data_IF_094837006841
#
_entry.id   IF_094837006841
#
_cell.length_a   1.000
_cell.length_b   1.000
_cell.length_c   1.000
_cell.angle_alpha   90.00
_cell.angle_beta   90.00
_cell.angle_gamma   90.00
#
_symmetry.space_group_name_H-M   'P 1'
#
loop_
_entity.id
_entity.type
_entity.pdbx_description
1 polymer ?
#
# COMPACT_ATOMS: atom_id res chain seq x y z
N UNK A 1 60.68 -23.46 28.16
CA UNK A 1 60.43 -23.66 26.48
C UNK A 1 59.32 -22.95 26.57
N UNK A 2 58.49 -21.64 26.35
CA UNK A 2 57.59 -20.85 26.18
C UNK A 2 57.13 -20.79 24.60
N UNK A 3 56.09 -21.46 24.17
CA UNK A 3 55.78 -21.36 22.95
C UNK A 3 54.38 -19.94 22.87
N UNK A 4 54.58 -19.05 22.48
CA UNK A 4 53.28 -17.76 22.39
C UNK A 4 52.70 -17.93 21.30
N UNK A 5 51.04 -18.32 21.36
CA UNK A 5 50.16 -18.44 20.84
C UNK A 5 49.94 -16.79 20.26
N UNK A 6 49.98 -16.36 19.52
CA UNK A 6 49.60 -15.11 18.86
C UNK A 6 48.21 -15.40 18.30
N UNK A 7 47.05 -14.76 19.07
CA UNK A 7 45.82 -14.81 18.22
C UNK A 7 45.61 -13.65 17.44
N UNK A 8 45.75 -13.86 15.97
CA UNK A 8 45.31 -12.76 15.45
C UNK A 8 43.99 -12.88 15.05
N UNK A 9 43.31 -11.69 16.10
CA UNK A 9 42.08 -11.24 15.64
C UNK A 9 42.13 -10.61 14.31
N UNK A 10 41.82 -11.09 13.41
CA UNK A 10 41.60 -10.32 11.89
C UNK A 10 40.05 -9.75 11.92
N UNK A 11 40.49 -8.22 12.52
CA UNK A 11 39.35 -7.59 12.10
C UNK A 11 38.84 -7.50 10.34
N UNK A 12 37.80 -8.53 10.24
CA UNK A 12 37.06 -8.46 8.88
C UNK A 12 35.95 -7.25 9.07
N UNK A 13 36.60 -5.97 8.70
CA UNK A 13 35.32 -4.68 8.56
C UNK A 13 34.81 -5.37 6.61
N UNK A 14 34.46 -6.44 6.78
CA UNK A 14 33.23 -6.57 5.60
C UNK A 14 32.73 -5.42 5.84
N UNK A 15 32.84 -4.38 4.97
CA UNK A 15 31.73 -3.45 4.55
C UNK A 15 30.91 -3.68 3.62
N UNK A 16 29.73 -4.56 4.12
CA UNK A 16 29.36 -5.13 3.16
C UNK A 16 28.18 -4.30 2.16
N UNK A 17 28.04 -4.21 0.81
CA UNK A 17 28.14 -3.19 0.10
C UNK A 17 26.63 -3.13 0.13
N UNK A 18 25.87 -1.68 0.74
CA UNK A 18 24.25 -1.94 0.69
C UNK A 18 23.75 -1.89 -0.78
N UNK A 19 22.91 -2.67 -1.12
CA UNK A 19 22.41 -2.72 -2.02
C UNK A 19 20.82 -1.91 -1.66
N UNK A 20 20.97 -0.74 -2.82
CA UNK A 20 19.59 -0.12 -3.01
C UNK A 20 18.63 -0.43 -4.15
N UNK A 21 17.67 -0.37 -4.68
CA UNK A 21 16.68 -0.67 -5.28
C UNK A 21 15.35 0.35 -5.42
N UNK A 22 14.98 1.13 -6.52
CA UNK A 22 14.19 1.83 -6.38
C UNK A 22 12.38 1.40 -6.86
N UNK A 23 12.05 1.47 -6.76
CA UNK A 23 9.73 1.22 -7.12
C UNK A 23 9.46 2.61 -7.01
N UNK A 24 8.47 2.27 -8.27
CA UNK A 24 7.71 3.96 -8.22
C UNK A 24 6.02 2.66 -8.73
N UNK A 25 5.49 3.39 -7.52
CA UNK A 25 4.30 2.58 -7.18
C UNK A 25 3.00 4.38 -7.54
N UNK A 26 2.13 3.87 -8.54
CA UNK A 26 1.08 5.39 -8.40
C UNK A 26 1.68 6.69 -8.10
N UNK A 27 2.93 6.54 -9.20
CA UNK A 27 3.85 7.36 -9.84
C UNK A 27 4.79 8.26 -8.58
N UNK A 28 4.62 7.74 -7.05
CA UNK A 28 5.71 7.96 -6.49
C UNK A 28 6.62 6.86 -6.69
N UNK A 29 7.85 7.75 -6.31
CA UNK A 29 9.11 6.87 -6.05
C UNK A 29 9.63 6.37 -4.59
N UNK A 30 9.97 5.31 -4.25
CA UNK A 30 10.67 4.99 -3.24
C UNK A 30 11.63 4.32 -3.01
N UNK A 31 12.76 4.07 -1.79
CA UNK A 31 13.61 3.39 -2.53
C UNK A 31 13.52 2.27 -0.80
N UNK A 32 14.79 0.70 -1.33
CA UNK A 32 14.35 -0.04 -0.21
C UNK A 32 15.95 -0.74 -0.72
N UNK A 33 16.79 0.19 1.33
CA UNK A 33 17.84 -0.54 1.43
C UNK A 33 18.17 -2.01 1.99
N UNK A 34 18.92 -2.60 1.31
CA UNK A 34 19.93 -3.48 2.75
C UNK A 34 21.17 -3.93 2.49
N UNK A 35 21.67 -4.24 3.58
CA UNK A 35 22.94 -4.93 3.90
C UNK A 35 23.06 -6.02 3.49
N UNK A 36 22.16 -7.04 3.14
CA UNK A 36 21.63 -8.62 3.22
C UNK A 36 20.50 -8.59 2.00
N UNK A 37 21.28 -8.66 1.29
CA UNK A 37 20.75 -8.47 -0.19
C UNK A 37 20.40 -10.10 -0.37
N UNK A 38 19.73 -10.90 0.15
CA UNK A 38 19.11 -12.16 0.43
C UNK A 38 17.68 -11.84 0.63
N UNK A 39 17.99 -10.93 2.07
CA UNK A 39 16.37 -10.16 1.91
C UNK A 39 15.50 -9.78 1.12
N UNK A 40 15.85 -8.99 0.58
CA UNK A 40 15.23 -8.72 -1.20
C UNK A 40 14.93 -9.59 -2.16
N UNK A 41 15.33 -10.51 -1.85
CA UNK A 41 14.93 -12.01 -3.49
C UNK A 41 13.69 -12.01 -3.15
N UNK A 42 12.99 -11.60 -2.08
CA UNK A 42 11.82 -12.45 -1.98
C UNK A 42 10.69 -10.90 -2.49
N UNK A 43 11.19 -10.11 -2.93
CA UNK A 43 10.10 -9.04 -3.45
C UNK A 43 9.83 -8.83 -4.87
N UNK A 44 9.59 -10.25 -4.93
CA UNK A 44 9.01 -10.67 -6.99
C UNK A 44 8.15 -10.01 -6.94
N UNK A 45 7.20 -9.89 -6.25
CA UNK A 45 6.03 -8.69 -6.64
C UNK A 45 5.85 -6.91 -6.63
N UNK A 46 7.17 -6.74 -6.14
CA UNK A 46 7.67 -6.00 -6.55
C UNK A 46 8.42 -5.35 -7.94
N UNK A 47 8.46 -6.73 -8.88
CA UNK A 47 9.55 -6.49 -10.25
C UNK A 47 8.73 -5.74 -11.11
N UNK A 48 7.52 -5.90 -10.91
CA UNK A 48 6.75 -4.56 -12.24
C UNK A 48 6.67 -3.60 -12.01
N UNK A 49 7.34 -2.61 -10.87
CA UNK A 49 7.17 -1.63 -10.13
C UNK A 49 8.51 -1.23 -9.99
N UNK A 50 9.69 -1.85 -10.00
CA UNK A 50 11.01 -1.66 -10.52
C UNK A 50 11.56 -0.55 -11.27
N UNK A 51 12.35 0.35 -10.48
CA UNK A 51 12.05 1.47 -12.04
C UNK A 51 14.47 1.30 -11.75
N UNK A 52 14.88 0.89 -13.24
CA UNK A 52 16.08 0.65 -13.82
C UNK A 52 16.71 2.15 -13.35
N UNK A 53 17.83 1.84 -12.62
CA UNK A 53 18.81 3.18 -12.63
C UNK A 53 18.12 4.98 -13.00
N UNK A 54 18.49 5.90 -11.84
CA UNK A 54 17.97 6.88 -12.41
C UNK A 54 19.23 7.48 -12.94
N UNK A 55 19.55 7.39 -14.17
CA UNK A 55 20.10 7.60 -15.00
C UNK A 55 20.60 8.65 -15.40
N UNK A 56 21.60 9.76 -15.04
CA UNK A 56 22.01 10.55 -15.20
C UNK A 56 21.77 11.93 -13.96
N UNK A 57 22.86 12.47 -13.54
CA UNK A 57 22.72 13.66 -12.70
C UNK A 57 21.74 14.57 -13.86
N UNK A 58 20.79 15.14 -13.12
CA UNK A 58 19.69 15.90 -13.70
C UNK A 58 19.85 16.91 -12.74
N UNK A 59 20.64 18.23 -13.34
CA UNK A 59 20.95 19.49 -12.25
C UNK A 59 19.70 20.02 -11.83
N UNK A 60 19.58 19.68 -10.58
CA UNK A 60 18.65 20.73 -9.36
C UNK A 60 18.35 22.01 -10.42
N UNK A 61 17.06 22.06 -10.83
CA UNK A 61 16.36 23.72 -10.76
C UNK A 61 15.57 23.86 -9.65
N UNK A 62 15.52 25.06 -8.82
CA UNK A 62 14.99 24.82 -7.56
C UNK A 62 13.85 25.50 -7.95
N UNK A 63 12.72 24.87 -7.06
CA UNK A 63 11.51 25.05 -6.53
C UNK A 63 10.40 24.29 -7.47
N UNK A 64 10.51 23.55 -8.19
CA UNK A 64 9.41 22.51 -8.47
C UNK A 64 9.38 20.84 -8.22
N UNK A 65 8.84 20.36 -7.15
CA UNK A 65 8.48 19.01 -6.45
C UNK A 65 8.62 17.99 -8.34
N UNK A 66 9.54 17.43 -8.36
CA UNK A 66 9.73 16.61 -9.25
C UNK A 66 9.06 15.40 -9.34
N UNK A 67 8.31 14.91 -10.32
CA UNK A 67 8.11 13.69 -10.67
C UNK A 67 9.14 12.11 -9.67
N UNK A 68 10.24 12.40 -9.88
CA UNK A 68 11.44 11.94 -9.65
C UNK A 68 12.55 11.87 -7.90
N UNK A 69 11.08 12.68 -7.48
CA UNK A 69 12.14 13.15 -5.76
C UNK A 69 11.47 11.58 -5.29
N UNK A 70 12.50 11.18 -4.43
CA UNK A 70 12.24 9.51 -3.74
C UNK A 70 11.47 10.15 -2.14
N UNK A 71 10.23 9.76 -2.42
CA UNK A 71 9.21 9.86 -0.98
C UNK A 71 9.65 9.38 0.40
N UNK A 72 10.58 8.28 0.25
CA UNK A 72 11.04 7.76 1.55
C UNK A 72 11.64 6.66 1.12
N UNK A 73 12.99 6.42 2.29
CA UNK A 73 13.84 4.83 2.08
C UNK A 73 13.63 4.27 3.31
N UNK A 74 12.75 2.57 2.72
CA UNK A 74 13.16 1.10 3.90
C UNK A 74 14.40 0.94 4.11
N UNK A 75 14.75 0.98 5.12
CA UNK A 75 16.16 -0.12 5.65
C UNK A 75 15.46 -1.53 5.74
N UNK A 76 16.16 -2.34 5.06
CA UNK A 76 15.64 -3.93 5.39
C UNK A 76 17.14 -4.30 5.95
N UNK A 77 17.08 -4.72 7.84
CA UNK A 77 17.99 -5.28 8.30
C UNK A 77 17.59 -6.46 8.88
N UNK A 78 18.76 -7.63 9.53
CA UNK A 78 18.29 -8.61 10.08
C UNK A 78 18.66 -7.88 11.77
N UNK A 79 17.80 -8.73 12.74
CA UNK A 79 17.72 -8.21 14.02
C UNK A 79 19.07 -8.73 14.96
N UNK A 80 20.10 -8.17 15.20
CA UNK A 80 21.00 -8.66 15.53
C UNK A 80 20.89 -8.74 17.42
N UNK A 81 20.71 -10.41 17.66
CA UNK A 81 20.72 -9.94 19.22
C UNK A 81 19.20 -9.75 19.68
N UNK A 82 18.82 -10.33 21.09
CA UNK A 82 17.37 -9.56 22.04
C UNK A 82 17.86 -7.74 21.56
N UNK A 83 17.96 -7.35 20.43
CA UNK A 83 16.95 -6.02 20.13
C UNK A 83 15.80 -6.10 20.55
N UNK A 84 14.52 -6.18 20.71
CA UNK A 84 13.52 -6.34 21.56
C UNK A 84 13.62 -5.21 22.43
N UNK A 85 13.78 -3.85 21.93
CA UNK A 85 13.62 -2.85 22.80
C UNK A 85 12.73 -2.59 24.01
N UNK A 86 13.07 -3.16 25.17
CA UNK A 86 12.21 -3.63 26.03
C UNK A 86 10.68 -2.77 26.47
N UNK A 87 9.67 -3.02 26.55
CA UNK A 87 8.82 -2.76 27.21
C UNK A 87 9.25 -1.99 28.20
N UNK A 88 9.06 -0.62 28.50
CA UNK A 88 9.38 0.51 29.42
C UNK A 88 10.04 1.38 29.10
N UNK A 89 11.35 1.49 28.76
CA UNK A 89 11.83 3.10 28.64
C UNK A 89 11.55 3.60 27.08
N UNK A 90 11.27 4.69 27.38
CA UNK A 90 10.81 5.82 26.37
C UNK A 90 10.16 5.45 25.03
N UNK A 91 8.85 4.47 25.17
CA UNK A 91 7.86 4.58 24.23
C UNK A 91 6.52 4.43 25.18
N UNK A 92 6.19 5.05 24.61
CA UNK A 92 4.34 4.64 24.93
C UNK A 92 3.06 4.21 24.11
N UNK A 93 2.93 2.81 24.42
CA UNK A 93 1.91 2.50 23.63
C UNK A 93 0.76 3.12 23.56
N UNK A 94 0.60 2.83 21.84
CA UNK A 94 -0.92 3.85 21.48
C UNK A 94 -2.07 3.16 21.06
N UNK A 95 -2.02 1.77 20.20
CA UNK A 95 -2.76 0.83 19.99
C UNK A 95 -1.99 -0.70 19.61
N UNK A 96 -3.01 -1.83 19.74
CA UNK A 96 -2.67 -2.74 18.89
C UNK A 96 -4.16 -2.90 18.23
N UNK A 97 -3.65 -3.52 16.94
CA UNK A 97 -5.00 -3.77 16.30
C UNK A 97 -4.33 -5.09 16.03
N UNK A 98 -5.72 -5.78 16.37
CA UNK A 98 -6.09 -7.40 16.28
C UNK A 98 -7.02 -8.27 16.49
N UNK A 99 -7.78 -7.53 15.33
CA UNK A 99 -9.55 -7.30 15.18
C UNK A 99 -10.06 -8.72 14.70
N UNK A 100 -9.12 -9.08 14.36
CA UNK A 100 -9.41 -10.78 14.11
C UNK A 100 -8.50 -12.11 14.38
N UNK A 101 -8.80 -12.88 15.08
CA UNK A 101 -7.24 -14.37 15.47
C UNK A 101 -6.83 -14.76 14.26
N UNK A 102 -7.26 -14.48 13.06
CA UNK A 102 -6.13 -14.57 11.35
C UNK A 102 -5.71 -13.59 11.09
N UNK A 103 -6.05 -12.65 11.28
CA UNK A 103 -5.23 -11.26 10.50
C UNK A 103 -3.80 -10.90 12.04
N UNK A 104 -2.90 -10.24 11.07
CA UNK A 104 -1.79 -9.48 11.43
C UNK A 104 -1.94 -8.86 13.39
N UNK A 105 -1.08 -9.10 14.07
CA UNK A 105 -1.03 -8.11 15.39
C UNK A 105 -0.05 -6.92 14.86
N UNK A 106 -0.77 -6.27 14.77
CA UNK A 106 0.00 -4.66 15.17
C UNK A 106 0.16 -3.94 16.31
N UNK A 107 1.13 -3.72 16.65
CA UNK A 107 1.27 -3.14 18.08
C UNK A 107 2.07 -1.57 17.49
N UNK A 108 1.40 -1.02 18.07
CA UNK A 108 1.79 0.74 17.37
C UNK A 108 2.64 1.22 19.00
N UNK A 109 3.38 2.28 18.72
CA UNK A 109 4.41 2.94 19.93
C UNK A 109 4.54 4.33 19.65
N UNK A 110 4.50 5.35 20.67
CA UNK A 110 4.88 6.61 19.98
C UNK A 110 6.20 6.89 21.33
N UNK A 111 7.35 7.53 20.45
CA UNK A 111 8.73 8.26 21.37
C UNK A 111 7.82 8.72 22.08
N UNK A 112 8.08 8.71 24.13
CA UNK A 112 7.91 9.45 25.27
C UNK A 112 8.68 10.84 24.99
N UNK A 113 8.38 12.21 25.23
CA UNK A 113 8.55 13.40 25.56
C UNK A 113 9.65 13.02 27.06
N UNK A 114 10.31 13.33 26.66
CA UNK A 114 11.32 13.87 28.23
C UNK A 114 10.94 14.99 28.66
N UNK A 115 10.39 15.41 30.27
CA UNK A 115 10.29 16.68 30.30
C UNK A 115 12.09 17.72 30.73
N UNK A 116 11.90 18.90 29.68
CA UNK A 116 13.42 19.26 29.88
C UNK A 116 14.17 19.35 28.43
N UNK A 117 13.51 18.29 27.06
CA UNK A 117 14.37 18.46 26.16
C UNK A 117 14.14 19.40 25.19
N UNK A 118 13.95 20.56 25.35
CA UNK A 118 13.36 21.37 24.35
C UNK A 118 14.06 21.45 22.70
N UNK A 119 14.53 20.30 22.34
CA UNK A 119 15.23 19.88 20.75
C UNK A 119 16.25 18.73 20.73
N UNK A 120 16.08 17.60 21.51
CA UNK A 120 16.95 16.64 21.07
C UNK A 120 15.94 15.25 21.70
N UNK A 121 14.70 15.24 22.25
CA UNK A 121 14.47 14.37 22.00
C UNK A 121 13.92 13.30 20.78
N UNK A 122 14.01 11.93 20.57
CA UNK A 122 13.96 11.22 20.04
C UNK A 122 12.35 11.21 19.31
N UNK A 123 12.11 11.39 18.77
CA UNK A 123 10.36 11.90 18.14
C UNK A 123 10.61 10.30 17.11
N UNK A 124 9.49 9.92 17.18
CA UNK A 124 9.13 8.67 16.26
C UNK A 124 8.41 7.47 16.67
N UNK A 125 8.06 6.70 15.84
CA UNK A 125 6.86 5.47 15.80
C UNK A 125 7.87 4.29 15.77
N UNK A 126 7.64 3.04 16.67
CA UNK A 126 7.63 1.72 17.04
C UNK A 126 6.48 1.09 16.69
N UNK A 127 6.48 0.56 15.35
CA UNK A 127 5.67 -0.55 15.26
C UNK A 127 6.75 -2.08 15.48
N UNK A 128 5.56 -2.99 16.13
CA UNK A 128 5.44 -4.29 16.05
C UNK A 128 4.48 -5.31 15.48
N UNK A 129 5.11 -6.06 14.64
CA UNK A 129 4.21 -6.99 13.31
C UNK A 129 4.51 -8.55 14.05
N UNK A 130 3.42 -9.22 14.32
CA UNK A 130 2.91 -10.50 14.72
C UNK A 130 2.04 -11.09 13.06
N UNK A 131 2.54 -12.56 12.47
CA UNK A 131 1.64 -12.57 11.47
C UNK A 131 0.26 -13.23 12.10
N UNK A 132 0.04 -13.26 13.13
CA UNK A 132 -1.48 -13.60 13.77
C UNK A 132 -1.89 -13.33 15.57
N UNK A 133 -2.57 -13.06 16.07
CA UNK A 133 -2.79 -12.25 16.97
C UNK A 133 -1.38 -13.02 18.27
N UNK A 134 -1.68 -14.64 18.19
CA UNK A 134 -0.49 -14.99 19.25
C UNK A 134 0.37 -15.52 19.04
N UNK A 135 0.99 -15.18 17.63
CA UNK A 135 1.99 -15.56 16.89
C UNK A 135 2.85 -14.69 17.90
N UNK A 136 4.83 -15.13 18.01
CA UNK A 136 5.71 -14.40 18.00
C UNK A 136 5.42 -13.05 17.33
N UNK A 137 6.58 -12.28 17.28
CA UNK A 137 6.90 -11.45 16.77
C UNK A 137 7.55 -11.44 15.70
N UNK A 138 7.54 -11.44 14.24
CA UNK A 138 8.31 -11.28 13.16
C UNK A 138 9.11 -10.20 12.71
N UNK A 139 8.58 -8.93 13.09
CA UNK A 139 9.10 -7.88 13.15
C UNK A 139 9.11 -6.76 13.71
N UNK A 140 10.32 -5.58 13.76
CA UNK A 140 9.85 -4.10 14.21
C UNK A 140 10.08 -3.18 13.71
N UNK A 141 9.34 -2.26 13.38
CA UNK A 141 9.65 -1.41 12.26
C UNK A 141 9.83 -0.33 13.19
N UNK A 142 11.02 1.02 12.83
CA UNK A 142 10.97 2.05 13.61
C UNK A 142 11.58 3.43 12.71
N UNK A 143 10.58 3.98 12.79
CA UNK A 143 10.31 5.51 12.10
C UNK A 143 10.82 6.71 12.84
N UNK A 144 11.26 7.81 12.06
CA UNK A 144 11.08 9.25 12.78
C UNK A 144 9.92 9.30 12.69
N UNK A 145 9.99 10.58 13.16
CA UNK A 145 8.63 11.11 13.09
C UNK A 145 7.43 11.85 11.88
N UNK A 146 8.99 11.77 10.53
CA UNK A 146 8.06 11.98 9.55
C UNK A 146 8.06 11.03 8.67
N UNK A 147 8.39 9.45 9.41
CA UNK A 147 8.63 8.44 8.51
C UNK A 147 9.84 8.53 7.80
N UNK A 148 10.76 9.08 7.83
CA UNK A 148 11.99 9.10 6.98
C UNK A 148 12.92 9.13 7.77
N UNK A 149 14.12 8.54 7.68
CA UNK A 149 14.08 7.16 6.84
C UNK A 149 13.10 6.08 8.01
N UNK A 150 12.94 4.98 7.11
CA UNK A 150 12.41 3.73 8.02
C UNK A 150 13.31 2.52 8.32
N UNK A 151 13.42 2.60 9.31
CA UNK A 151 14.05 0.88 9.49
C UNK A 151 13.44 -0.41 9.99
N UNK A 152 13.46 -0.79 9.02
CA UNK A 152 12.85 -2.74 9.62
C UNK A 152 13.53 -3.89 9.91
N UNK A 153 13.33 -4.26 11.27
CA UNK A 153 14.22 -5.00 11.52
C UNK A 153 13.08 -6.44 11.46
N UNK A 154 13.92 -7.17 11.03
CA UNK A 154 13.45 -8.91 10.85
C UNK A 154 13.99 -9.83 11.88
N UNK A 155 13.14 -10.41 12.39
CA UNK A 155 13.70 -11.13 13.97
C UNK A 155 14.38 -12.49 13.23
N UNK A 156 14.80 -12.98 13.92
CA UNK A 156 16.31 -14.32 13.24
C UNK A 156 15.64 -15.95 13.05
N UNK A 157 14.06 -15.43 13.85
CA UNK A 157 13.28 -16.86 13.67
C UNK A 157 12.01 -17.00 13.01
N UNK A 158 11.82 -15.66 12.24
CA UNK A 158 10.65 -15.23 11.52
C UNK A 158 11.32 -16.17 10.03
N UNK A 159 10.11 -16.69 10.38
CA UNK A 159 9.93 -17.46 8.16
C UNK A 159 9.35 -17.27 7.32
N UNK A 160 8.70 -15.96 7.44
CA UNK A 160 8.44 -14.67 6.50
C UNK A 160 8.61 -13.79 6.49
N UNK A 161 9.90 -13.26 5.53
CA UNK A 161 10.40 -12.14 5.34
C UNK A 161 9.60 -11.08 3.87
N UNK A 162 9.18 -11.66 3.66
CA UNK A 162 8.12 -10.88 2.11
C UNK A 162 7.13 -10.42 2.71
N UNK A 163 6.25 -10.85 4.18
CA UNK A 163 5.56 -10.73 4.76
C UNK A 163 5.79 -9.28 5.93
N UNK A 164 7.16 -9.43 6.24
CA UNK A 164 7.79 -8.52 6.98
C UNK A 164 8.05 -6.83 6.22
N UNK A 165 8.26 -7.21 4.77
CA UNK A 165 8.31 -6.63 4.16
C UNK A 165 7.39 -5.24 3.24
N UNK A 166 6.23 -6.33 2.58
CA UNK A 166 5.19 -5.75 2.58
C UNK A 166 4.55 -5.09 3.56
N UNK A 167 4.43 -5.71 4.83
CA UNK A 167 3.42 -4.72 5.59
C UNK A 167 4.65 -3.33 6.21
N UNK A 168 5.56 -3.38 6.18
CA UNK A 168 6.54 -2.55 6.42
C UNK A 168 5.91 -1.49 5.34
N UNK A 169 6.28 -1.85 4.15
CA UNK A 169 6.18 -0.85 2.75
C UNK A 169 4.50 -0.63 2.61
N UNK A 170 3.37 -1.42 3.09
CA UNK A 170 2.27 -1.18 3.04
C UNK A 170 1.97 0.10 3.82
N UNK A 171 2.48 0.11 5.33
CA UNK A 171 2.29 1.37 6.23
C UNK A 171 2.57 2.65 6.03
N UNK A 172 4.43 2.36 5.70
CA UNK A 172 5.18 3.73 5.10
C UNK A 172 4.81 4.38 4.44
N UNK A 173 4.36 3.63 2.61
CA UNK A 173 3.79 4.11 1.49
C UNK A 173 2.42 5.11 2.18
N UNK A 174 1.31 3.99 3.21
CA UNK A 174 0.00 4.87 3.15
C UNK A 174 0.36 5.99 4.04
N UNK A 175 1.45 6.21 5.04
CA UNK A 175 1.57 7.57 5.32
C UNK A 175 2.23 8.52 4.95
N UNK A 176 3.02 7.94 3.92
CA UNK A 176 4.09 9.25 3.23
C UNK A 176 2.97 9.94 2.20
N UNK A 177 2.42 9.19 1.45
CA UNK A 177 1.58 9.59 0.28
C UNK A 177 0.35 10.43 0.78
N UNK A 178 -0.33 9.50 1.87
CA UNK A 178 -1.42 10.47 2.27
C UNK A 178 -1.59 11.79 2.57
N UNK A 179 -0.33 13.06 2.66
CA UNK A 179 -0.64 14.29 2.06
C UNK A 179 -0.10 14.41 0.73
N UNK A 180 -0.40 13.42 -0.16
CA UNK A 180 -0.01 13.85 -1.59
C UNK A 180 -1.05 13.73 -2.11
N UNK A 181 -2.15 13.62 -1.59
CA UNK A 181 -3.45 13.14 -2.33
C UNK A 181 -3.80 11.57 -2.92
N UNK A 182 -3.28 10.70 -1.92
CA UNK A 182 -3.30 9.35 -1.96
C UNK A 182 -3.39 8.59 -1.15
N UNK A 183 -3.88 7.43 -1.27
CA UNK A 183 -5.00 6.62 -0.20
C UNK A 183 -4.71 5.05 -0.60
N UNK A 184 -3.82 4.72 -0.01
CA UNK A 184 -4.19 2.58 0.02
C UNK A 184 -5.44 2.35 0.43
N UNK A 185 -6.00 1.41 -0.45
CA UNK A 185 -7.45 1.01 -0.25
C UNK A 185 -7.53 -0.48 0.45
N UNK A 186 -8.01 -0.48 1.06
CA UNK A 186 -8.73 -2.45 0.83
C UNK A 186 -10.13 -2.31 0.19
N UNK A 187 -9.75 -2.71 -1.40
CA UNK A 187 -10.46 -3.26 -2.22
C UNK A 187 -9.99 -3.88 -2.93
N UNK A 188 -11.26 -4.69 -4.16
CA UNK A 188 -10.49 -5.14 -5.40
C UNK A 188 -10.89 -4.66 -6.58
N UNK A 189 -10.39 -4.12 -7.41
CA UNK A 189 -10.33 -3.06 -8.24
C UNK A 189 -10.65 -4.12 -9.93
N UNK A 190 -11.67 -3.80 -11.14
CA UNK A 190 -11.73 -4.37 -12.12
C UNK A 190 -11.83 -2.75 -13.04
N UNK A 191 -10.90 -3.24 -14.28
CA UNK A 191 -10.75 -2.20 -15.14
C UNK A 191 -11.73 -2.82 -16.68
N UNK A 192 -12.62 -1.72 -17.32
CA UNK A 192 -13.32 -2.19 -17.96
C UNK A 192 -13.44 -0.92 -19.11
N UNK A 193 -13.44 -1.35 -20.39
CA UNK A 193 -13.61 -0.41 -21.68
C UNK A 193 -15.07 0.05 -21.11
N UNK A 194 -14.93 1.89 -21.49
CA UNK A 194 -16.34 2.62 -21.08
C UNK A 194 -17.17 2.70 -22.85
N UNK A 195 -18.28 1.70 -22.52
CA UNK A 195 -18.84 1.63 -23.95
C UNK A 195 -19.61 3.09 -24.66
N UNK A 196 -19.25 3.60 -23.89
CA UNK A 196 -19.99 5.04 -24.57
C UNK A 196 -18.97 6.11 -25.29
N UNK A 197 -17.56 6.05 -25.16
CA UNK A 197 -16.36 6.31 -25.73
C UNK A 197 -16.35 5.76 -26.88
N UNK A 198 -16.83 4.60 -27.05
CA UNK A 198 -16.30 3.40 -28.37
C UNK A 198 -16.91 3.47 -29.42
N UNK A 199 -17.52 4.38 -29.50
CA UNK A 199 -18.00 5.15 -31.58
C UNK A 199 -17.29 5.32 -32.09
N UNK A 200 -15.68 5.51 -32.17
CA UNK A 200 -14.60 5.44 -32.85
C UNK A 200 -13.51 4.93 -32.63
N UNK A 201 -13.38 3.82 -33.41
CA UNK A 201 -12.13 2.99 -33.58
C UNK A 201 -11.73 1.24 -33.26
N UNK A 202 -11.89 0.80 -33.92
CA UNK A 202 -11.24 -0.62 -34.24
C UNK A 202 -9.93 -0.96 -34.51
N UNK A 203 -9.42 -1.91 -33.41
CA UNK A 203 -7.90 -2.49 -33.80
C UNK A 203 -6.75 -1.99 -32.87
N UNK A 204 -6.21 -2.47 -31.97
CA UNK A 204 -4.76 -2.49 -31.21
C UNK A 204 -5.49 -2.84 -30.04
N UNK A 205 -5.39 -4.26 -29.81
CA UNK A 205 -5.44 -4.70 -28.52
C UNK A 205 -4.21 -6.15 -28.18
N UNK A 206 -3.29 -5.86 -29.00
CA UNK A 206 -1.88 -6.97 -28.76
C UNK A 206 -0.85 -6.61 -28.28
N UNK A 207 -0.29 -4.74 -28.41
CA UNK A 207 1.02 -4.58 -28.34
C UNK A 207 0.88 -3.29 -27.23
N UNK A 208 0.74 -3.81 -26.13
CA UNK A 208 0.53 -2.47 -24.72
C UNK A 208 2.38 -2.38 -24.14
N UNK A 209 2.53 -1.55 -24.34
CA UNK A 209 4.20 -1.27 -23.54
C UNK A 209 3.60 -0.73 -22.63
N UNK A 210 4.40 -0.87 -21.48
CA UNK A 210 4.04 -0.62 -20.31
C UNK A 210 3.20 0.66 -19.69
N UNK A 211 2.11 0.75 -19.03
CA UNK A 211 2.03 1.63 -18.94
C UNK A 211 0.66 2.74 -18.99
N UNK A 212 0.39 3.09 -20.65
CA UNK A 212 -0.87 3.30 -21.11
C UNK A 212 -1.87 2.66 -21.18
N UNK A 213 -2.59 2.85 -20.34
CA UNK A 213 -4.16 2.75 -20.58
C UNK A 213 -5.06 3.24 -21.69
N UNK A 214 -6.12 2.83 -22.39
CA UNK A 214 -6.76 3.87 -23.57
C UNK A 214 -7.44 4.68 -22.40
N UNK A 215 -7.58 5.70 -22.77
CA UNK A 215 -8.39 6.72 -22.29
C UNK A 215 -10.08 6.91 -21.52
N UNK A 216 -10.05 5.19 -22.65
CA UNK A 216 -11.16 5.01 -22.19
C UNK A 216 -11.99 3.58 -21.48
N UNK A 217 -10.76 3.38 -20.74
CA UNK A 217 -11.36 2.76 -19.56
C UNK A 217 -11.21 3.20 -18.48
N UNK A 218 -11.99 2.22 -17.63
CA UNK A 218 -12.43 3.25 -16.22
C UNK A 218 -12.28 2.00 -14.98
N UNK A 219 -11.91 2.21 -13.90
CA UNK A 219 -11.22 1.51 -13.02
C UNK A 219 -12.82 1.57 -11.61
N UNK A 220 -13.62 0.35 -11.66
CA UNK A 220 -14.65 0.06 -10.38
C UNK A 220 -13.91 -0.70 -8.96
N UNK A 221 -14.13 -0.05 -8.15
CA UNK A 221 -13.49 -0.16 -7.00
C UNK A 221 -14.58 -0.90 -6.09
N UNK A 222 -14.58 -2.36 -6.04
CA UNK A 222 -14.98 -2.67 -4.76
C UNK A 222 -14.94 -2.79 -3.40
N UNK A 223 -15.52 -2.29 -2.38
CA UNK A 223 -15.62 -2.02 -0.74
C UNK A 223 -16.06 -2.69 0.00
N UNK A 224 -15.54 -3.38 1.11
CA UNK A 224 -16.28 -3.92 1.78
C UNK A 224 -14.99 -4.57 3.05
N UNK A 225 -15.36 -5.25 4.03
CA UNK A 225 -14.45 -5.74 5.15
C UNK A 225 -14.40 -6.78 4.33
N UNK A 226 -13.20 -7.58 5.37
CA UNK A 226 -12.70 -9.04 4.70
C UNK A 226 -13.81 -9.67 4.76
N UNK A 227 -13.93 -10.85 3.98
CA UNK A 227 -14.91 -11.88 3.73
C UNK A 227 -16.34 -11.39 3.00
N UNK A 228 -16.16 -9.78 2.96
CA UNK A 228 -17.63 -9.43 2.12
C UNK A 228 -17.88 -10.02 0.86
N UNK A 229 -16.76 -10.33 0.14
CA UNK A 229 -17.04 -11.17 -0.92
C UNK A 229 -16.21 -10.14 -2.31
N UNK A 230 -15.74 -9.39 -2.25
CA UNK A 230 -14.98 -8.38 -3.01
C UNK A 230 -14.32 -9.24 -3.68
N UNK A 231 -12.78 -9.87 -3.86
CA UNK A 231 -12.70 -10.86 -4.90
C UNK A 231 -13.51 -11.47 -5.52
N UNK A 232 -14.49 -12.23 -5.05
CA UNK A 232 -15.71 -13.07 -5.80
C UNK A 232 -16.37 -12.29 -6.95
N UNK A 233 -16.57 -10.66 -6.52
CA UNK A 233 -17.65 -10.02 -6.97
C UNK A 233 -16.32 -9.55 -8.18
N UNK A 234 -15.22 -9.28 -8.01
CA UNK A 234 -14.53 -9.28 -8.99
C UNK A 234 -14.27 -9.88 -10.29
N UNK A 235 -14.20 -11.39 -9.86
CA UNK A 235 -14.13 -12.40 -10.56
C UNK A 235 -15.67 -12.94 -11.14
N UNK A 236 -16.80 -12.29 -10.61
CA UNK A 236 -17.68 -12.33 -11.46
C UNK A 236 -17.73 -11.18 -12.77
N UNK A 237 -17.29 -10.55 -12.52
CA UNK A 237 -17.27 -9.32 -13.69
C UNK A 237 -16.44 -9.89 -14.63
N UNK A 238 -15.06 -10.54 -14.24
CA UNK A 238 -14.44 -11.14 -15.62
C UNK A 238 -15.17 -12.34 -16.37
N UNK A 239 -16.33 -12.92 -15.64
CA UNK A 239 -16.56 -14.04 -16.17
C UNK A 239 -18.12 -13.27 -17.19
N UNK A 240 -18.54 -12.50 -16.61
CA UNK A 240 -19.31 -11.49 -17.10
C UNK A 240 -19.35 -10.66 -18.40
N UNK A 241 -17.98 -10.11 -18.57
CA UNK A 241 -17.56 -9.15 -19.44
C UNK A 241 -16.16 -9.47 -19.93
N UNK A 242 -16.42 -9.77 -21.33
CA UNK A 242 -14.90 -10.06 -21.75
C UNK A 242 -13.54 -9.20 -22.57
N UNK A 243 -14.19 -7.77 -21.91
CA UNK A 243 -13.64 -6.37 -22.10
C UNK A 243 -13.42 -6.05 -20.70
N UNK A 244 -13.57 -6.89 -19.48
CA UNK A 244 -13.37 -6.60 -18.17
C UNK A 244 -11.72 -7.16 -17.98
N UNK A 245 -10.74 -6.78 -16.92
CA UNK A 245 -9.98 -7.40 -15.99
C UNK A 245 -9.52 -6.66 -14.69
N UNK A 246 -8.51 -7.36 -14.10
CA UNK A 246 -8.31 -7.01 -12.74
C UNK A 246 -7.09 -6.42 -12.69
N UNK A 247 -7.49 -5.14 -12.06
CA UNK A 247 -6.40 -4.27 -11.97
C UNK A 247 -5.61 -4.78 -10.47
N UNK A 248 -6.12 -4.97 -9.37
CA UNK A 248 -5.86 -5.27 -8.40
C UNK A 248 -6.87 -6.04 -7.42
N UNK A 249 -6.34 -6.65 -6.53
CA UNK A 249 -7.55 -7.88 -5.59
C UNK A 249 -7.53 -7.26 -4.34
N UNK A 250 -6.83 -6.15 -3.30
CA UNK A 250 -6.62 -5.93 -2.24
C UNK A 250 -6.50 -4.47 -2.06
N UNK A 251 -5.18 -4.42 -2.10
CA UNK A 251 -4.77 -3.07 -1.81
C UNK A 251 -4.23 -2.08 -2.76
N UNK A 252 -5.06 -1.42 -4.21
CA UNK A 252 -5.21 -0.25 -5.06
C UNK A 252 -4.60 0.93 -4.41
N UNK A 253 -4.22 1.71 -4.93
CA UNK A 253 -3.96 2.94 -4.58
C UNK A 253 -4.94 4.22 -5.60
N UNK A 254 -5.43 4.84 -4.32
CA UNK A 254 -6.15 5.78 -5.40
C UNK A 254 -5.54 7.17 -5.16
N UNK A 255 -5.51 7.95 -5.87
CA UNK A 255 -4.99 8.86 -6.42
C UNK A 255 -5.65 10.28 -6.77
N UNK A 256 -5.73 11.24 -5.92
CA UNK A 256 -5.97 12.67 -7.15
C UNK A 256 -5.00 13.27 -7.64
N UNK A 257 -5.41 13.58 -9.40
CA UNK A 257 -3.97 14.26 -9.79
C UNK A 257 -4.49 15.93 -9.63
N UNK A 258 -3.52 16.74 -10.20
CA UNK A 258 -3.31 18.43 -9.98
C UNK A 258 -4.18 18.53 -10.70
N UNK A 259 -4.91 17.98 -11.99
CA UNK A 259 -6.00 18.53 -12.60
C UNK A 259 -7.30 18.17 -11.99
N UNK A 260 -7.28 17.13 -10.79
CA UNK A 260 -8.44 17.01 -9.90
C UNK A 260 -9.05 15.28 -10.65
N UNK A 261 -8.57 15.07 -11.71
CA UNK A 261 -8.98 13.70 -12.05
C UNK A 261 -8.70 12.48 -10.76
N UNK A 262 -9.43 11.76 -10.24
CA UNK A 262 -9.29 10.62 -9.35
C UNK A 262 -8.75 9.67 -10.69
N UNK A 263 -7.71 8.89 -10.06
CA UNK A 263 -7.26 7.52 -10.64
C UNK A 263 -6.94 6.91 -9.63
N UNK A 264 -7.07 5.28 -10.10
CA UNK A 264 -6.47 3.93 -9.39
C UNK A 264 -5.52 3.32 -10.06
N UNK A 265 -4.82 2.62 -9.01
CA UNK A 265 -3.58 2.46 -9.68
C UNK A 265 -3.35 0.67 -9.33
N UNK A 266 -2.76 -0.10 -9.76
CA UNK A 266 -2.35 -1.76 -9.46
C UNK A 266 -1.27 -1.12 -8.17
N UNK A 267 -0.72 -2.28 -7.40
CA UNK A 267 0.07 -1.83 -6.37
C UNK A 267 1.04 -3.70 -6.40
N UNK A 268 2.02 -3.41 -5.84
CA UNK A 268 2.54 -4.89 -5.37
C UNK A 268 2.34 -5.45 -4.59
N UNK A 269 0.86 -5.06 -3.91
CA UNK A 269 0.37 -5.77 -2.43
C UNK A 269 -0.92 -6.49 -2.74
N UNK A 270 -0.97 -7.89 -3.21
CA UNK A 270 -2.08 -8.35 -3.71
C UNK A 270 -3.24 -9.52 -2.16
N UNK A 271 -4.38 -9.50 -2.18
CA UNK A 271 -4.90 -10.86 -1.41
C UNK A 271 -3.93 -12.18 -1.79
N UNK A 272 -5.76 -13.25 -1.75
CA UNK A 272 -5.16 -13.81 -2.06
C UNK A 272 -4.99 -14.40 -3.73
N UNK A 273 -5.47 -13.46 -4.45
CA UNK A 273 -5.28 -13.73 -5.78
C UNK A 273 -3.67 -12.81 -6.21
N UNK A 274 -2.84 -13.32 -6.54
CA UNK A 274 -1.79 -12.87 -7.18
C UNK A 274 -2.38 -12.22 -8.45
N UNK A 275 -1.83 -10.36 -7.87
CA UNK A 275 -1.98 -9.50 -9.10
C UNK A 275 -1.44 -8.31 -9.32
N UNK A 276 0.17 -8.11 -9.37
CA UNK A 276 0.79 -7.51 -9.04
C UNK A 276 0.92 -6.29 -10.78
N UNK A 277 0.22 -5.41 -11.10
CA UNK A 277 0.07 -4.96 -12.33
C UNK A 277 0.13 -3.32 -11.91
N UNK A 278 1.36 -2.80 -12.48
CA UNK A 278 2.02 -1.89 -13.03
C UNK A 278 1.42 -0.83 -13.78
N UNK A 279 -0.05 -0.41 -13.81
CA UNK A 279 -0.96 0.13 -14.58
C UNK A 279 -2.16 1.50 -13.79
N UNK A 280 -3.20 1.90 -14.22
CA UNK A 280 -3.82 2.84 -13.98
C UNK A 280 -4.71 2.45 -14.56
N UNK A 281 -6.40 3.28 -14.07
CA UNK A 281 -7.33 3.95 -14.72
C UNK A 281 -8.50 5.02 -13.81
N UNK A 282 -9.00 5.77 -15.08
CA UNK A 282 -9.69 6.74 -14.32
C UNK A 282 -10.70 5.69 -13.32
N UNK A 283 -11.56 6.38 -12.08
CA UNK A 283 -12.62 5.85 -11.55
C UNK A 283 -13.91 6.05 -11.65
N UNK A 284 -14.09 5.15 -12.06
CA UNK A 284 -15.65 5.08 -12.92
C UNK A 284 -16.62 5.23 -12.13
N UNK A 285 -16.20 4.40 -10.66
CA UNK A 285 -16.91 4.03 -9.94
C UNK A 285 -16.44 3.87 -8.32
N UNK A 286 -17.26 3.95 -7.31
CA UNK A 286 -16.92 3.21 -5.69
C UNK A 286 -18.19 2.63 -5.67
N UNK A 287 -17.92 1.23 -5.15
CA UNK A 287 -19.43 -0.24 -5.16
C UNK A 287 -19.34 -0.54 -3.73
N UNK A 288 -20.05 0.18 -2.97
CA UNK A 288 -19.99 -0.73 -1.10
C UNK A 288 -20.63 -2.28 -1.58
N UNK A 289 -19.81 -3.25 -1.29
CA UNK A 289 -20.77 -4.61 -1.73
C UNK A 289 -21.76 -4.97 0.11
N UNK A 290 -22.44 -5.43 -0.11
CA UNK A 290 -23.19 -6.37 0.94
C UNK A 290 -23.93 -7.75 0.08
N UNK A 291 -23.72 -8.91 1.31
CA UNK A 291 -24.54 -10.02 1.23
C UNK A 291 -25.98 -9.94 1.08
N UNK A 292 -26.25 -10.30 -0.08
CA UNK A 292 -28.31 -10.24 0.05
C UNK A 292 -28.65 -11.68 -0.58
N UNK A 293 -29.95 -11.37 -0.56
CA UNK A 293 -30.42 -12.99 -1.20
C UNK A 293 -31.25 -12.33 -2.76
N UNK A 294 -30.73 -10.90 -3.12
CA UNK A 294 -31.18 -10.29 -4.23
C UNK A 294 -30.07 -9.60 -4.86
N UNK A 295 -30.02 -9.23 -5.96
CA UNK A 295 -28.83 -8.26 -6.36
C UNK A 295 -29.73 -6.92 -6.83
N UNK A 296 -29.16 -5.51 -6.15
CA UNK A 296 -29.67 -4.68 -6.04
C UNK A 296 -28.33 -3.01 -6.19
N UNK A 297 -28.38 -2.52 -6.96
CA UNK A 297 -27.48 -1.33 -7.08
C UNK A 297 -28.79 -0.51 -6.22
N UNK A 298 -27.93 0.79 -6.07
CA UNK A 298 -28.62 1.98 -5.31
C UNK A 298 -27.47 2.55 -5.42
N UNK A 299 -27.67 4.32 -5.90
CA UNK A 299 -26.30 5.80 -5.33
C UNK A 299 -26.40 5.74 -3.99
N UNK A 300 -25.16 6.39 -3.31
CA UNK A 300 -25.31 6.29 -1.71
C UNK A 300 -25.37 8.12 -1.49
N UNK A 301 -25.94 8.26 -0.04
CA UNK A 301 -24.95 9.93 -0.15
C UNK A 301 -23.79 9.95 0.41
N UNK A 302 -23.59 11.14 0.29
CA UNK A 302 -21.59 11.66 1.15
C UNK A 302 -21.66 11.34 2.31
N UNK A 303 -22.31 11.35 3.02
CA UNK A 303 -21.94 11.05 4.36
C UNK A 303 -21.75 9.38 4.24
N UNK A 304 -22.92 8.59 3.64
CA UNK A 304 -22.06 7.19 3.52
C UNK A 304 -21.52 6.55 2.87
N UNK A 305 -21.02 7.41 1.54
CA UNK A 305 -19.34 7.29 0.87
C UNK A 305 -18.72 7.25 1.86
N UNK A 306 -18.30 8.62 2.50
CA UNK A 306 -17.65 8.79 3.57
C UNK A 306 -17.05 8.11 4.69
N UNK A 307 -17.92 7.20 4.92
CA UNK A 307 -17.70 6.46 6.32
C UNK A 307 -17.70 5.05 5.42
N UNK A 308 -17.78 4.42 4.36
CA UNK A 308 -17.34 3.68 3.76
C UNK A 308 -15.93 3.98 3.49
N UNK A 309 -15.56 4.93 2.62
CA UNK A 309 -14.16 5.08 2.17
C UNK A 309 -13.75 4.90 3.41
N UNK A 310 -13.49 6.05 4.35
CA UNK A 310 -12.62 6.16 5.88
C UNK A 310 -12.49 4.06 6.35
N UNK A 311 -13.43 3.95 6.52
CA UNK A 311 -12.93 2.44 6.88
C UNK A 311 -12.37 1.78 6.03
N UNK A 312 -12.23 1.71 4.40
CA UNK A 312 -11.57 1.30 3.48
C UNK A 312 -10.08 1.59 3.26
N UNK A 313 -10.24 3.19 3.67
CA UNK A 313 -8.10 4.00 3.42
C UNK A 313 -7.78 3.32 4.76
N UNK A 314 -6.33 2.97 4.11
CA UNK A 314 -5.29 2.30 5.67
C UNK A 314 -4.62 3.87 5.94
N UNK A 315 -4.08 3.91 6.81
CA UNK A 315 -3.56 5.24 7.19
C UNK A 315 -3.46 5.08 8.71
N UNK A 316 -2.77 5.58 9.90
CA UNK A 316 -2.66 6.46 11.14
C UNK A 316 -3.62 7.35 11.41
N UNK A 317 -5.00 6.57 11.77
CA UNK A 317 -6.38 7.73 11.73
C UNK A 317 -5.99 8.80 13.03
N UNK A 318 -5.32 8.06 13.85
CA UNK A 318 -5.45 8.80 15.35
C UNK A 318 -4.27 10.05 15.41
N UNK A 319 -3.68 10.25 14.06
CA UNK A 319 -2.69 10.93 14.03
C UNK A 319 -2.96 12.05 13.35
N UNK A 320 -2.93 13.13 14.27
CA UNK A 320 -4.18 14.20 13.36
C UNK A 320 -3.86 14.84 12.10
N UNK A 321 -2.23 15.10 11.69
CA UNK A 321 -1.68 15.64 10.52
C UNK A 321 -1.94 14.61 9.43
N UNK A 322 -1.94 13.48 9.39
CA UNK A 322 -2.74 11.92 8.21
C UNK A 322 -3.72 12.11 8.59
N UNK A 323 -4.68 11.79 9.63
CA UNK A 323 -5.86 12.15 9.16
C UNK A 323 -6.74 13.26 8.31
N UNK A 324 -6.56 14.16 8.86
CA UNK A 324 -6.56 15.28 8.03
C UNK A 324 -6.55 15.32 6.34
N UNK A 325 -4.76 15.00 6.32
CA UNK A 325 -4.82 14.13 5.26
C UNK A 325 -5.57 13.65 3.96
N UNK A 326 -6.25 12.35 5.37
CA UNK A 326 -6.92 11.17 4.82
C UNK A 326 -8.25 12.18 4.26
N UNK A 327 -8.63 12.96 5.38
CA UNK A 327 -9.88 13.20 5.17
C UNK A 327 -10.09 14.23 3.57
N UNK A 328 -9.20 14.72 3.45
CA UNK A 328 -9.43 16.20 2.38
C UNK A 328 -9.49 15.34 0.80
N UNK A 329 -8.82 14.10 1.23
CA UNK A 329 -8.59 13.08 -0.03
C UNK A 329 -9.84 12.60 0.06
N UNK A 330 -10.35 11.89 0.49
CA UNK A 330 -11.41 10.79 0.99
C UNK A 330 -12.76 12.28 0.31
N UNK A 331 -12.80 13.53 0.44
CA UNK A 331 -13.89 14.35 0.23
C UNK A 331 -13.88 15.01 -0.90
N UNK A 332 -12.42 15.13 -1.96
CA UNK A 332 -12.79 14.89 -2.99
C UNK A 332 -12.46 13.72 -3.97
N UNK A 333 -12.51 12.89 -3.33
CA UNK A 333 -13.11 11.87 -3.84
C UNK A 333 -14.24 11.59 -4.52
N UNK A 334 -15.41 11.42 -3.16
CA UNK A 334 -16.46 11.23 -2.93
C UNK A 334 -17.83 12.59 -3.59
N UNK A 335 -16.87 13.83 -3.90
CA UNK A 335 -17.58 14.90 -4.68
C UNK A 335 -17.27 14.63 -6.41
N UNK A 336 -16.32 14.00 -6.84
CA UNK A 336 -16.21 13.92 -8.33
C UNK A 336 -16.66 12.50 -8.80
N UNK A 337 -16.88 11.12 -8.14
CA UNK A 337 -16.28 9.68 -8.20
C UNK A 337 -18.10 10.00 -7.85
N UNK A 338 -18.77 8.58 -8.67
CA UNK A 338 -20.25 8.80 -7.94
C UNK A 338 -19.97 7.37 -7.50
N UNK A 339 -20.51 7.63 -5.97
CA UNK A 339 -20.53 6.55 -5.15
C UNK A 339 -21.97 5.55 -5.03
N UNK A 340 -21.85 4.06 -4.85
CA UNK A 340 -23.41 3.45 -5.12
C UNK A 340 -23.18 2.12 -4.19
N UNK A 341 -23.95 1.74 -3.81
CA UNK A 341 -24.41 -0.04 -2.90
C UNK A 341 -24.96 -0.60 -3.59
N UNK A 342 -24.13 -2.30 -3.27
CA UNK A 342 -24.52 -3.36 -4.03
C UNK A 342 -25.00 -4.23 -3.06
N UNK A 343 -26.26 -4.75 -3.05
CA UNK A 343 -26.43 -6.06 -2.14
C UNK A 343 -26.56 -6.72 -3.12
N UNK A 344 -25.81 -7.89 -3.18
CA UNK A 344 -25.55 -8.93 -4.12
C UNK A 344 -25.69 -10.34 -3.72
N UNK A 345 -26.06 -11.24 -4.56
CA UNK A 345 -25.42 -13.31 -4.49
C UNK A 345 -24.28 -12.79 -5.23
N UNK A 346 -23.41 -14.14 -5.04
CA UNK A 346 -22.37 -14.58 -5.58
C UNK A 346 -22.61 -14.78 -6.81
N UNK A 347 -22.92 -14.15 -7.80
CA UNK A 347 -22.99 -14.66 -9.60
C UNK A 347 -22.81 -13.83 -10.59
N UNK A 348 -22.67 -13.75 -11.61
CA UNK A 348 -22.43 -13.02 -13.08
C UNK A 348 -23.76 -11.26 -12.52
N UNK A 349 -25.42 -11.75 -12.78
CA UNK A 349 -26.12 -10.79 -12.85
C UNK A 349 -25.82 -10.49 -11.92
N UNK A 350 -25.02 -10.05 -10.75
CA UNK A 350 -24.64 -9.11 -9.88
C UNK A 350 -23.84 -8.16 -10.72
N UNK A 351 -22.17 -8.31 -11.04
CA UNK A 351 -21.48 -7.75 -12.29
C UNK A 351 -22.91 -7.17 -12.99
N UNK A 352 -23.44 -7.68 -13.45
CA UNK A 352 -24.67 -6.98 -14.89
C UNK A 352 -25.93 -5.80 -14.12
N UNK A 353 -26.09 -6.22 -12.96
CA UNK A 353 -26.64 -5.27 -12.03
C UNK A 353 -25.77 -3.96 -11.59
N UNK A 354 -24.70 -4.32 -11.17
CA UNK A 354 -23.78 -3.24 -11.14
C UNK A 354 -23.53 -2.56 -12.33
N UNK A 355 -23.30 -2.72 -12.99
CA UNK A 355 -22.82 -2.21 -14.72
C UNK A 355 -23.41 -1.32 -15.13
N UNK A 356 -24.74 -1.91 -14.99
CA UNK A 356 -26.32 -1.24 -15.45
C UNK A 356 -26.69 -0.11 -14.61
N UNK A 357 -26.23 -0.31 -13.60
CA UNK A 357 -26.86 1.30 -12.25
C UNK A 357 -25.56 2.07 -12.20
N UNK A 358 -24.54 1.71 -12.93
CA UNK A 358 -23.04 3.22 -12.76
C UNK A 358 -23.84 3.48 -14.04
N UNK A 359 -24.58 3.42 -15.06
CA UNK A 359 -24.31 4.30 -16.54
C UNK A 359 -24.93 5.45 -16.36
#
# INVERSE_FOLDING_TARGET
MCVFFATFAENFNYSMALTRTYYRVAEHLFAVDSSYSELLQCMTNYEPFAVEELLGERRKAKGERREDEEIFTLRVEKAIGERLKAKGEGWTHVLTDNAEEDMPRIEVYKARRREGDEAKGEKGWLFRVAMVANAPLCCEMEWSEDFTPGVLHIMADCQDVRFCIDNALMLLYAFRTAPLMTLEMHAAVVVKADRCAVRCQTAALLDRPNGLIDQQELGYLFLGHSGTGKSTHARMWLEAFDDAWLLNDDNPILRVMEDGEVRVYGSPWSGKTPCYNNAYARVGGLVKLSQAPHNKIRTISLPEAYAYMLSSASGLKMDRQMADSMYETIKHVITHVKCYHLDCLPNTEAAEVAQRGMV
#
